data_IF_231112309133
#
_entry.id   IF_231112309133
#
_cell.length_a   1.000
_cell.length_b   1.000
_cell.length_c   1.000
_cell.angle_alpha   90.00
_cell.angle_beta   90.00
_cell.angle_gamma   90.00
#
_symmetry.space_group_name_H-M   'P 1'
#
loop_
_entity.id
_entity.type
_entity.pdbx_description
1 polymer ?
#
# COMPACT_ATOMS: atom_id res chain seq x y z
N UNK A 1 -10.30 -12.30 -1.48
CA UNK A 1 -11.76 -11.26 -1.36
C UNK A 1 -11.16 -9.91 -2.40
N UNK A 2 -10.63 -9.41 -2.11
CA UNK A 2 -9.57 -8.29 -2.89
C UNK A 2 -9.68 -8.44 -4.57
N UNK A 3 -9.80 -9.39 -4.90
CA UNK A 3 -9.78 -9.54 -6.60
C UNK A 3 -11.52 -9.41 -7.03
N UNK A 4 -13.07 -9.37 -6.21
CA UNK A 4 -14.26 -8.76 -6.21
C UNK A 4 -14.62 -7.67 -5.64
N UNK A 5 -13.69 -7.21 -4.24
CA UNK A 5 -14.30 -6.14 -3.87
C UNK A 5 -12.91 -5.42 -3.34
N UNK A 6 -12.39 -4.40 -4.22
CA UNK A 6 -11.32 -3.64 -3.99
C UNK A 6 -11.06 -2.84 -2.52
N UNK A 7 -11.90 -2.97 -1.60
CA UNK A 7 -12.06 -1.93 0.03
C UNK A 7 -11.28 -3.22 0.73
N UNK A 8 -11.27 -4.52 0.26
CA UNK A 8 -10.75 -5.43 1.00
C UNK A 8 -9.41 -5.69 0.64
N UNK A 9 -8.79 -5.45 -0.38
CA UNK A 9 -7.21 -5.50 -0.72
C UNK A 9 -6.15 -4.64 0.00
N UNK A 10 -6.32 -3.87 0.78
CA UNK A 10 -5.38 -3.09 2.03
C UNK A 10 -5.67 -4.26 2.87
N UNK A 11 -6.76 -4.25 3.17
CA UNK A 11 -6.57 -5.52 4.34
C UNK A 11 -6.32 -6.92 4.20
N UNK A 12 -6.22 -7.44 3.49
CA UNK A 12 -5.12 -8.80 2.48
C UNK A 12 -3.91 -8.49 2.41
N UNK A 13 -3.54 -7.03 1.91
CA UNK A 13 -1.92 -7.04 2.19
C UNK A 13 -1.59 -6.71 3.50
N UNK A 14 -2.19 -5.94 4.25
CA UNK A 14 -1.79 -5.82 5.75
C UNK A 14 -1.68 -6.83 6.55
N UNK A 15 -2.74 -8.00 6.44
CA UNK A 15 -2.63 -9.42 6.79
C UNK A 15 -1.06 -10.44 6.37
N UNK A 16 -0.59 -9.95 4.83
CA UNK A 16 0.15 -10.50 4.49
C UNK A 16 1.06 -10.05 5.52
N UNK A 17 1.61 -8.58 4.86
CA UNK A 17 2.79 -8.03 5.65
C UNK A 17 2.83 -8.23 7.32
N UNK A 18 1.47 -8.53 8.45
CA UNK A 18 1.84 -8.51 9.26
C UNK A 18 1.80 -10.08 10.00
N UNK A 19 1.38 -10.60 9.52
CA UNK A 19 0.99 -12.36 9.34
C UNK A 19 1.85 -13.62 8.56
N UNK A 20 1.59 -12.85 7.70
CA UNK A 20 2.43 -13.73 6.26
C UNK A 20 1.09 -14.60 5.69
N UNK A 21 0.09 -14.29 5.93
CA UNK A 21 -0.99 -14.77 5.13
C UNK A 21 -1.07 -14.46 3.62
N UNK A 22 -0.78 -15.10 2.90
CA UNK A 22 -1.10 -14.76 1.69
C UNK A 22 -2.42 -15.13 0.87
N UNK A 23 -3.69 -14.16 0.53
CA UNK A 23 -4.26 -14.48 0.15
C UNK A 23 -4.01 -14.87 -1.83
N UNK A 24 -4.88 -15.77 -1.96
CA UNK A 24 -4.80 -16.89 -3.24
C UNK A 24 -5.33 -15.66 -4.09
N UNK A 25 -4.75 -15.53 -5.42
CA UNK A 25 -5.48 -14.66 -6.67
C UNK A 25 -5.25 -12.86 -6.45
N UNK A 26 -4.33 -12.32 -5.62
CA UNK A 26 -4.47 -11.38 -5.02
C UNK A 26 -3.38 -10.48 -5.90
N UNK A 27 -4.21 -9.27 -6.42
CA UNK A 27 -4.17 -8.63 -7.43
C UNK A 27 -3.07 -7.73 -7.32
N UNK A 28 -2.57 -7.40 -6.33
CA UNK A 28 -1.35 -6.36 -5.70
C UNK A 28 -0.53 -7.16 -4.69
N UNK A 29 0.50 -7.83 -4.44
CA UNK A 29 1.23 -8.40 -3.97
C UNK A 29 2.20 -7.88 -3.22
N UNK A 30 2.06 -6.14 -3.66
CA UNK A 30 3.18 -5.61 -3.02
C UNK A 30 3.29 -5.02 -1.67
N UNK A 31 4.27 -5.10 -0.91
CA UNK A 31 4.44 -4.65 1.00
C UNK A 31 3.01 -3.40 0.62
N UNK A 32 2.56 -3.44 1.87
CA UNK A 32 2.09 -1.99 1.99
C UNK A 32 2.12 -1.25 3.57
N UNK A 33 2.38 -2.15 4.53
CA UNK A 33 3.38 -1.08 5.65
C UNK A 33 4.64 -1.91 6.36
N UNK A 34 4.93 -2.52 5.20
CA UNK A 34 6.58 -2.47 5.42
C UNK A 34 7.04 -2.13 4.50
N UNK A 35 7.22 -1.27 3.73
CA UNK A 35 8.53 -1.12 2.67
C UNK A 35 9.81 -1.13 2.70
N UNK A 36 10.11 -2.36 3.25
CA UNK A 36 11.26 -2.80 3.34
C UNK A 36 12.48 -2.18 4.61
N UNK A 37 11.64 -1.69 5.68
CA UNK A 37 12.44 -0.95 6.81
C UNK A 37 12.84 -1.74 8.11
N UNK A 38 11.88 -2.42 8.42
CA UNK A 38 11.40 -3.35 9.54
C UNK A 38 12.78 -4.44 9.59
N UNK A 39 13.26 -4.23 10.75
CA UNK A 39 14.01 -5.56 11.35
C UNK A 39 13.39 -6.83 11.83
N UNK A 40 12.09 -6.97 11.03
CA UNK A 40 11.23 -8.25 11.74
C UNK A 40 10.92 -8.06 10.50
N UNK A 41 10.31 -9.82 10.03
CA UNK A 41 9.20 -10.13 9.00
C UNK A 41 7.66 -11.08 10.00
N UNK A 42 6.97 -10.50 9.66
CA UNK A 42 5.59 -10.78 9.87
C UNK A 42 5.47 -10.65 11.40
N UNK A 43 5.44 -9.44 12.16
CA UNK A 43 5.82 -9.16 13.24
C UNK A 43 4.74 -9.69 14.23
N UNK A 44 3.40 -10.32 13.96
CA UNK A 44 2.62 -10.73 14.06
C UNK A 44 1.66 -12.94 14.17
N UNK A 45 2.75 -12.56 13.38
CA UNK A 45 2.63 -14.36 12.98
C UNK A 45 2.95 -15.39 14.46
N UNK A 46 2.75 -16.57 14.34
CA UNK A 46 2.90 -17.22 15.07
C UNK A 46 4.61 -17.48 15.76
N UNK A 47 5.23 -17.01 14.33
CA UNK A 47 7.04 -17.66 14.50
C UNK A 47 7.20 -16.02 13.66
N UNK A 48 7.80 -14.77 13.82
CA UNK A 48 7.74 -14.44 13.38
C UNK A 48 9.30 -14.24 12.71
N UNK A 49 9.71 -13.59 11.52
CA UNK A 49 10.93 -13.81 10.54
C UNK A 49 12.18 -12.77 10.94
N UNK A 50 13.14 -13.43 10.14
CA UNK A 50 14.31 -11.91 10.71
C UNK A 50 14.20 -10.97 9.78
N UNK A 51 15.05 -10.00 9.98
CA UNK A 51 14.64 -8.85 8.82
C UNK A 51 14.42 -9.76 7.54
N UNK A 52 13.51 -8.54 6.52
CA UNK A 52 13.61 -9.03 5.18
C UNK A 52 14.34 -8.05 4.53
N UNK A 53 14.68 -8.59 2.71
CA UNK A 53 15.82 -7.65 2.30
C UNK A 53 15.04 -5.90 1.90
N UNK A 54 15.68 -5.51 2.05
CA UNK A 54 15.07 -4.20 1.91
C UNK A 54 14.52 -3.44 0.34
N UNK A 55 13.69 -3.05 0.17
CA UNK A 55 13.33 -3.41 -1.39
C UNK A 55 12.34 -2.07 -1.29
N UNK A 56 12.20 -1.49 -2.83
CA UNK A 56 12.11 -0.09 -2.43
C UNK A 56 10.33 -0.22 -3.19
N UNK A 57 9.57 0.86 -2.35
CA UNK A 57 8.14 0.54 -2.82
C UNK A 57 8.05 1.18 -4.50
N UNK A 58 7.30 -0.01 -4.88
CA UNK A 58 7.36 0.62 -6.53
C UNK A 58 5.85 0.93 -6.88
N UNK A 59 5.99 2.36 -6.77
CA UNK A 59 4.67 3.39 -7.18
C UNK A 59 4.50 2.98 -8.44
N UNK A 60 3.07 2.43 -8.79
CA UNK A 60 2.72 1.98 -9.99
C UNK A 60 2.24 2.91 -11.02
N UNK A 61 2.52 3.60 -12.70
CA UNK A 61 2.01 4.64 -13.34
C UNK A 61 0.78 4.70 -13.39
N UNK A 62 0.45 6.09 -13.88
CA UNK A 62 -0.56 6.61 -14.85
C UNK A 62 -0.23 7.31 -15.58
N UNK A 63 -0.57 6.96 -17.38
CA UNK A 63 -0.69 7.78 -18.37
C UNK A 63 -1.94 8.19 -19.04
N UNK A 64 -1.75 8.70 -19.70
CA UNK A 64 -2.76 9.74 -19.97
C UNK A 64 -2.04 11.66 -20.63
N UNK A 65 -2.63 12.21 -21.60
CA UNK A 65 -2.54 13.32 -21.28
C UNK A 65 -3.05 14.24 -20.03
N UNK A 66 -2.31 15.50 -19.78
CA UNK A 66 -2.78 16.74 -18.70
C UNK A 66 -2.59 15.71 -17.34
N UNK A 67 -1.74 14.65 -17.03
CA UNK A 67 -1.83 13.85 -15.57
C UNK A 67 -0.55 14.72 -14.43
N UNK A 68 -1.02 15.10 -13.54
CA UNK A 68 -0.81 15.62 -12.53
C UNK A 68 -0.54 14.86 -11.43
N UNK A 69 0.90 14.90 -11.03
CA UNK A 69 1.10 14.32 -9.62
C UNK A 69 1.42 15.14 -8.80
N UNK A 70 0.52 14.68 -7.30
CA UNK A 70 0.16 15.85 -6.25
C UNK A 70 0.70 15.00 -5.42
N UNK A 71 1.86 14.87 -4.35
CA UNK A 71 2.41 14.36 -3.29
C UNK A 71 1.18 15.32 -2.09
N UNK A 72 0.82 14.81 -1.34
CA UNK A 72 -0.28 15.28 -0.25
C UNK A 72 0.63 14.06 1.07
N UNK A 73 1.13 15.43 2.16
CA UNK A 73 1.69 14.26 3.36
C UNK A 73 2.25 15.02 3.83
N UNK A 74 2.49 14.60 5.50
CA UNK A 74 1.39 14.00 6.30
C UNK A 74 0.18 15.21 6.29
N UNK A 75 -1.14 14.04 6.18
CA UNK A 75 -2.35 14.60 6.38
C UNK A 75 -2.79 14.25 7.68
N UNK A 76 -3.51 14.52 8.55
CA UNK A 76 -3.86 13.93 9.67
C UNK A 76 -5.37 15.49 9.48
N UNK A 77 -6.60 14.69 9.19
CA UNK A 77 -7.95 15.14 10.04
C UNK A 77 -8.64 14.12 11.07
N UNK A 78 -8.23 14.98 12.38
CA UNK A 78 -8.13 14.26 13.72
C UNK A 78 -9.35 12.80 13.52
N UNK A 79 -9.80 12.50 13.02
CA UNK A 79 -10.37 11.25 12.89
C UNK A 79 -9.73 9.95 11.80
N UNK A 80 -9.17 10.37 11.09
CA UNK A 80 -8.09 9.14 10.84
C UNK A 80 -6.90 9.25 10.96
N UNK A 81 -5.89 7.86 10.60
CA UNK A 81 -4.34 7.67 11.09
C UNK A 81 -4.02 9.01 9.66
N UNK A 82 -2.27 9.01 10.33
CA UNK A 82 -2.12 9.97 9.16
C UNK A 82 -1.18 9.28 8.31
N UNK A 83 -1.39 10.01 6.89
CA UNK A 83 -0.82 9.27 5.80
C UNK A 83 -0.03 10.51 4.70
N UNK A 84 0.78 9.97 4.13
CA UNK A 84 1.19 9.95 3.04
C UNK A 84 0.53 9.94 1.65
N UNK A 85 -0.09 10.79 0.73
CA UNK A 85 -0.27 10.19 -0.82
C UNK A 85 0.31 10.92 -1.70
N UNK A 86 -0.11 10.37 -2.86
CA UNK A 86 0.38 10.46 -4.05
C UNK A 86 -0.97 10.07 -4.77
N UNK A 87 -1.47 11.86 -5.28
CA UNK A 87 -2.46 11.34 -6.19
C UNK A 87 -1.93 11.94 -7.53
N UNK A 88 -2.12 10.81 -8.73
CA UNK A 88 -2.45 11.19 -9.89
C UNK A 88 -3.87 11.84 -10.53
N UNK A 89 -3.82 13.21 -10.87
CA UNK A 89 -5.13 13.58 -10.97
C UNK A 89 -5.11 14.26 -12.99
N UNK A 90 -6.25 14.43 -13.56
CA UNK A 90 -6.43 14.81 -14.61
C UNK A 90 -7.74 15.93 -14.51
N UNK A 91 -7.40 17.30 -14.36
CA UNK A 91 -8.67 18.13 -13.79
C UNK A 91 -8.56 17.67 -12.25
N UNK A 92 -9.89 17.71 -12.61
CA UNK A 92 -10.85 17.49 -11.14
C UNK A 92 -10.70 15.93 -10.68
N UNK A 93 -10.33 15.14 -11.82
CA UNK A 93 -10.17 13.65 -11.84
C UNK A 93 -9.16 12.64 -11.28
N UNK A 94 -9.62 12.33 -10.03
CA UNK A 94 -8.61 11.36 -9.64
C UNK A 94 -8.10 10.04 -10.42
N UNK A 95 -7.13 9.83 -10.86
CA UNK A 95 -7.28 8.30 -11.90
C UNK A 95 -6.44 7.31 -10.97
N UNK A 96 -5.78 7.62 -10.42
CA UNK A 96 -4.48 7.19 -8.94
C UNK A 96 -4.71 7.70 -7.68
N UNK A 97 -4.61 6.45 -6.93
CA UNK A 97 -4.65 7.44 -5.46
C UNK A 97 -3.59 6.23 -4.88
N UNK A 98 -1.95 6.86 -4.13
CA UNK A 98 -1.05 5.47 -3.53
C UNK A 98 -0.96 5.96 -2.75
N UNK A 99 -0.54 5.55 -1.39
CA UNK A 99 -0.25 5.71 -0.18
C UNK A 99 1.36 4.87 0.40
#
# INVERSE_FOLDING_TARGET
>A
VGQHHPPALRLERAAADLFGLAPQGLPDTRRWLDHGRWGVSHPLAARPGGPAAASSYRFLPAEGESLHQIPVGPVHAGIIEPGHFRFTASGETVVRLEE
#
